data_IF_470784800855
#
_entry.id   IF_470784800855
#
_cell.length_a   1.000
_cell.length_b   1.000
_cell.length_c   1.000
_cell.angle_alpha   90.00
_cell.angle_beta   90.00
_cell.angle_gamma   90.00
#
_symmetry.space_group_name_H-M   'P 1'
#
loop_
_entity.id
_entity.type
_entity.pdbx_description
1 polymer ?
#
# COMPACT_ATOMS: atom_id res chain seq x y z
N UNK A 1 -7.44 -4.32 -26.40
CA UNK A 1 -7.88 -4.00 -25.21
C UNK A 1 -8.17 -2.56 -25.41
N UNK A 2 -9.02 -1.74 -25.22
CA UNK A 2 -8.58 -0.44 -25.46
C UNK A 2 -8.50 0.01 -23.67
N UNK A 3 -7.49 0.57 -23.32
CA UNK A 3 -7.24 0.96 -22.28
C UNK A 3 -8.01 2.20 -21.61
N UNK A 4 -9.10 2.37 -21.01
CA UNK A 4 -9.96 3.26 -20.46
C UNK A 4 -9.15 4.15 -19.53
N UNK A 5 -8.68 5.23 -20.12
CA UNK A 5 -8.06 6.41 -19.31
C UNK A 5 -9.19 7.21 -18.37
N UNK A 6 -9.21 6.58 -17.44
CA UNK A 6 -9.93 7.69 -16.29
C UNK A 6 -8.89 8.93 -15.95
N UNK A 7 -9.38 9.81 -15.82
CA UNK A 7 -8.52 11.32 -15.27
C UNK A 7 -8.71 11.07 -14.40
N UNK A 8 -7.61 11.43 -12.89
CA UNK A 8 -7.19 11.46 -11.65
C UNK A 8 -7.86 12.91 -11.36
N UNK A 9 -7.87 13.99 -12.10
CA UNK A 9 -8.21 15.08 -11.71
C UNK A 9 -9.48 15.38 -11.82
N UNK A 10 -10.49 15.07 -12.22
CA UNK A 10 -11.71 15.28 -12.20
C UNK A 10 -12.63 14.31 -11.32
N UNK A 11 -13.58 14.83 -10.36
CA UNK A 11 -14.73 13.96 -9.11
C UNK A 11 -15.11 12.85 -10.15
N UNK A 12 -15.37 12.44 -10.99
CA UNK A 12 -16.41 11.07 -11.87
C UNK A 12 -14.86 10.37 -11.43
N UNK A 13 -13.84 11.00 -12.11
CA UNK A 13 -13.01 9.61 -12.62
C UNK A 13 -11.94 9.37 -11.21
N UNK A 14 -12.15 10.30 -10.49
CA UNK A 14 -11.29 9.76 -9.17
C UNK A 14 -12.27 8.72 -8.34
N UNK A 15 -13.87 9.03 -8.36
CA UNK A 15 -14.96 7.72 -8.11
C UNK A 15 -14.65 6.09 -8.79
N UNK A 16 -13.86 6.82 -9.90
CA UNK A 16 -14.23 4.91 -10.68
C UNK A 16 -12.40 4.41 -10.28
N UNK A 17 -11.82 5.25 -10.14
CA UNK A 17 -9.90 5.36 -10.00
C UNK A 17 -9.82 4.87 -8.28
N UNK A 18 -10.43 5.03 -7.23
CA UNK A 18 -11.10 4.47 -5.67
C UNK A 18 -10.80 3.47 -5.50
N UNK A 19 -11.45 2.50 -6.26
CA UNK A 19 -11.86 0.89 -5.88
C UNK A 19 -10.00 -0.13 -6.30
N UNK A 20 -9.08 0.80 -6.97
CA UNK A 20 -7.87 0.78 -7.06
C UNK A 20 -7.08 0.58 -6.26
N UNK A 21 -7.34 1.33 -5.25
CA UNK A 21 -6.67 1.65 -3.88
C UNK A 21 -6.61 0.45 -3.14
N UNK A 22 -7.71 -0.34 -3.20
CA UNK A 22 -7.47 -1.84 -2.07
C UNK A 22 -6.86 -2.13 -2.67
N UNK A 23 -6.79 -2.64 -4.29
CA UNK A 23 -6.18 -3.56 -5.63
C UNK A 23 -4.70 -3.28 -5.18
N UNK A 24 -4.21 -1.97 -4.82
CA UNK A 24 -2.76 -1.73 -4.35
C UNK A 24 -2.41 -2.37 -3.11
N UNK A 25 -3.27 -2.26 -2.53
CA UNK A 25 -3.22 -2.35 -0.85
C UNK A 25 -2.76 -4.19 -0.71
N UNK A 26 -3.71 -4.89 -1.61
CA UNK A 26 -4.28 -6.18 -1.63
C UNK A 26 -2.83 -7.05 -2.31
N UNK A 27 -2.27 -6.35 -3.47
CA UNK A 27 -1.59 -6.69 -4.07
C UNK A 27 0.22 -6.55 -3.63
N UNK A 28 0.28 -5.57 -2.75
CA UNK A 28 1.86 -5.49 -2.17
C UNK A 28 1.78 -6.31 -1.27
N UNK A 29 0.89 -7.51 -0.14
CA UNK A 29 0.96 -8.16 0.50
C UNK A 29 0.95 -9.36 -0.10
N UNK A 30 0.04 -10.04 -1.15
CA UNK A 30 0.30 -11.05 -2.12
C UNK A 30 1.62 -11.09 -3.06
N UNK A 31 2.23 -9.75 -3.60
CA UNK A 31 3.39 -10.16 -4.17
C UNK A 31 4.89 -10.48 -3.04
N UNK A 32 4.14 -9.88 -1.59
CA UNK A 32 5.17 -10.35 -0.39
C UNK A 32 5.34 -11.73 -0.36
N UNK A 33 3.96 -12.68 -0.06
CA UNK A 33 3.67 -14.07 -0.04
C UNK A 33 4.40 -14.63 -0.92
N UNK A 34 4.63 -14.08 -2.19
CA UNK A 34 4.94 -14.90 -3.79
C UNK A 34 6.18 -14.93 -3.77
N UNK A 35 6.81 -14.15 -3.33
CA UNK A 35 8.25 -13.99 -3.22
C UNK A 35 8.50 -14.63 -1.92
N UNK A 36 8.30 -14.84 -0.58
CA UNK A 36 8.73 -15.69 0.23
C UNK A 36 8.08 -17.41 -0.31
N UNK A 37 7.39 -17.16 -0.56
CA UNK A 37 6.54 -18.53 -0.84
C UNK A 37 7.95 -19.49 -1.55
N UNK A 38 8.30 -18.79 -3.15
CA UNK A 38 9.18 -19.45 -4.13
C UNK A 38 10.60 -19.47 -3.50
N UNK A 39 10.54 -18.31 -3.02
CA UNK A 39 12.19 -19.12 -1.76
C UNK A 39 12.21 -20.23 -0.81
N UNK A 40 10.96 -20.04 -0.24
CA UNK A 40 10.81 -21.88 0.85
C UNK A 40 10.75 -22.99 -0.15
N UNK A 41 10.02 -22.70 -1.18
CA UNK A 41 10.12 -23.85 -2.38
C UNK A 41 11.39 -24.44 -2.58
N UNK A 42 12.03 -23.29 -3.30
CA UNK A 42 13.32 -23.29 -2.95
C UNK A 42 14.68 -24.42 -2.39
N UNK A 43 14.29 -23.83 -0.98
CA UNK A 43 14.86 -24.84 0.10
C UNK A 43 14.60 -26.05 0.08
N UNK A 44 13.66 -26.63 -0.06
CA UNK A 44 12.76 -27.82 -0.30
C UNK A 44 12.61 -28.45 -1.98
N UNK A 45 12.89 -28.12 -2.94
CA UNK A 45 13.02 -28.54 -4.02
C UNK A 45 13.96 -28.56 -5.16
N UNK A 46 14.44 -29.26 -6.28
CA UNK A 46 15.26 -28.78 -6.96
C UNK A 46 15.38 -27.83 -8.14
N UNK A 47 16.22 -27.03 -8.30
CA UNK A 47 16.29 -25.41 -9.40
C UNK A 47 15.39 -25.94 -10.70
N UNK A 48 15.37 -27.58 -11.04
CA UNK A 48 14.89 -27.52 -12.51
C UNK A 48 13.27 -28.22 -12.05
N UNK A 49 12.79 -28.76 -11.56
CA UNK A 49 11.55 -28.50 -10.91
C UNK A 49 10.57 -27.45 -10.36
N UNK A 50 11.63 -25.98 -10.46
CA UNK A 50 10.80 -25.40 -10.02
C UNK A 50 10.98 -23.86 -10.96
N UNK A 51 11.31 -24.54 -12.72
CA UNK A 51 12.05 -23.75 -13.34
C UNK A 51 10.35 -22.72 -14.09
N UNK A 52 8.99 -23.36 -14.13
CA UNK A 52 8.03 -22.52 -14.73
C UNK A 52 7.28 -22.29 -13.63
N UNK A 53 7.73 -22.23 -12.19
CA UNK A 53 6.73 -21.15 -11.22
C UNK A 53 8.60 -19.87 -11.35
N UNK A 54 9.60 -19.77 -11.58
CA UNK A 54 10.26 -18.53 -12.13
C UNK A 54 10.03 -18.04 -13.11
N UNK A 55 9.56 -18.73 -14.66
CA UNK A 55 9.35 -17.93 -15.10
C UNK A 55 7.45 -17.19 -15.38
N UNK A 56 6.57 -17.85 -14.76
CA UNK A 56 5.34 -17.56 -14.33
C UNK A 56 5.98 -16.09 -13.55
N UNK A 57 6.52 -16.21 -11.92
CA UNK A 57 6.62 -14.98 -11.27
C UNK A 57 7.42 -14.11 -11.67
N UNK A 58 8.25 -14.05 -12.92
CA UNK A 58 9.06 -13.05 -14.01
C UNK A 58 7.84 -12.14 -14.39
N UNK A 59 6.96 -13.02 -15.14
CA UNK A 59 5.88 -11.73 -15.53
C UNK A 59 5.02 -11.15 -14.58
N UNK A 60 4.40 -12.30 -13.42
CA UNK A 60 3.87 -11.32 -11.95
C UNK A 60 4.48 -10.36 -11.82
N UNK A 61 6.08 -10.58 -11.71
CA UNK A 61 7.00 -8.85 -11.31
C UNK A 61 6.62 -7.95 -12.36
N UNK A 62 6.72 -8.31 -13.71
CA UNK A 62 6.65 -7.37 -14.79
C UNK A 62 5.51 -6.60 -14.69
N UNK A 63 4.26 -7.03 -14.75
CA UNK A 63 2.92 -6.68 -14.50
C UNK A 63 2.77 -5.79 -13.04
N UNK A 64 3.57 -6.55 -12.01
CA UNK A 64 3.22 -5.50 -10.67
C UNK A 64 3.94 -4.48 -10.36
N UNK A 65 4.99 -4.72 -11.47
CA UNK A 65 5.89 -2.96 -11.84
C UNK A 65 5.27 -2.24 -12.43
N UNK A 66 4.75 -2.46 -13.44
CA UNK A 66 4.43 -1.24 -14.43
C UNK A 66 3.15 -1.07 -13.67
N UNK A 67 2.36 -2.09 -12.70
CA UNK A 67 1.24 -1.31 -12.51
C UNK A 67 1.12 -0.49 -11.47
N UNK A 68 2.01 -0.57 -10.96
CA UNK A 68 2.62 0.18 -9.70
C UNK A 68 3.43 2.18 -9.78
N UNK A 69 4.28 1.26 -11.23
CA UNK A 69 4.43 2.75 -11.91
C UNK A 69 3.82 3.54 -12.52
N UNK A 70 2.64 3.13 -12.98
CA UNK A 70 1.32 3.26 -14.07
C UNK A 70 0.84 4.16 -13.11
N UNK A 71 0.16 3.78 -11.72
CA UNK A 71 -0.86 4.43 -10.29
C UNK A 71 -0.05 5.02 -9.38
N UNK A 72 1.51 5.06 -9.50
CA UNK A 72 1.96 6.24 -9.03
C UNK A 72 1.99 7.32 -9.27
N UNK A 73 1.76 7.70 -10.94
CA UNK A 73 1.77 8.57 -11.76
C UNK A 73 0.30 9.71 -11.45
N UNK A 74 -0.55 8.81 -10.88
CA UNK A 74 -1.86 9.32 -10.32
C UNK A 74 -2.17 10.50 -9.61
N UNK A 75 -2.06 11.72 -9.84
CA UNK A 75 -2.26 12.77 -9.17
C UNK A 75 -3.03 12.59 -8.07
N UNK A 76 -4.15 11.35 -7.86
CA UNK A 76 -5.37 11.30 -6.88
C UNK A 76 -4.80 10.36 -5.97
N UNK A 77 -3.74 9.45 -6.36
CA UNK A 77 -3.30 8.74 -5.30
C UNK A 77 -2.19 9.22 -4.81
N UNK A 78 -1.13 10.06 -4.77
CA UNK A 78 -0.36 10.40 -4.37
C UNK A 78 -1.06 11.29 -2.79
N UNK A 79 -1.78 11.43 -2.64
CA UNK A 79 -2.65 11.92 -0.97
C UNK A 79 -2.89 10.73 -0.37
N UNK A 80 -3.33 9.44 -0.88
CA UNK A 80 -4.60 9.18 -0.35
C UNK A 80 -3.68 7.57 0.03
N UNK A 81 -2.65 7.21 -1.06
CA UNK A 81 -1.59 5.80 -0.57
C UNK A 81 -0.41 6.16 -1.22
N UNK A 82 0.39 5.10 -0.27
CA UNK A 82 2.03 5.56 -0.35
C UNK A 82 2.37 4.03 -1.79
N UNK A 83 2.45 4.16 -2.90
CA UNK A 83 2.31 2.71 -3.57
C UNK A 83 4.10 2.30 -3.55
N UNK A 84 4.03 1.01 -3.39
CA UNK A 84 5.64 0.86 -3.24
C UNK A 84 6.43 0.60 -4.63
N UNK A 85 7.58 0.73 -4.50
CA UNK A 85 8.82 0.42 -5.64
C UNK A 85 9.00 0.06 -5.66
N UNK A 86 8.82 -1.20 -7.00
CA UNK A 86 9.68 -2.64 -7.17
C UNK A 86 11.30 -2.04 -7.20
N UNK A 87 12.03 -3.16 -7.15
CA UNK A 87 13.26 -3.20 -7.98
C UNK A 87 13.68 -2.99 -9.20
N UNK A 88 14.61 -3.18 -10.13
CA UNK A 88 15.00 -2.91 -11.14
C UNK A 88 15.00 -4.22 -12.18
N UNK A 89 15.23 -5.26 -11.17
CA UNK A 89 15.07 -6.47 -11.53
C UNK A 89 14.51 -7.75 -10.83
N UNK A 90 13.91 -8.17 -11.32
CA UNK A 90 13.28 -9.66 -10.04
C UNK A 90 14.23 -10.42 -9.11
N UNK A 91 13.73 -10.44 -8.40
CA UNK A 91 14.59 -11.22 -7.02
C UNK A 91 15.30 -12.69 -7.46
N UNK A 92 16.26 -12.94 -7.32
CA UNK A 92 16.78 -14.16 -7.82
C UNK A 92 16.68 -14.91 -6.95
N UNK A 93 15.94 -16.09 -7.18
CA UNK A 93 15.78 -17.45 -6.43
C UNK A 93 16.65 -18.39 -5.99
N UNK A 94 17.57 -18.13 -6.87
CA UNK A 94 19.04 -19.31 -6.99
C UNK A 94 19.56 -18.93 -5.83
N UNK A 95 20.13 -17.37 -5.40
CA UNK A 95 20.76 -16.93 -4.70
C UNK A 95 20.20 -16.53 -3.52
N UNK A 96 20.75 -17.13 -2.56
CA UNK A 96 19.88 -17.09 -0.52
C UNK A 96 19.93 -15.63 0.02
N UNK A 97 21.40 -15.43 -0.92
CA UNK A 97 21.30 -13.50 -0.32
C UNK A 97 20.38 -12.78 -0.75
N UNK A 98 19.47 -13.18 -1.58
CA UNK A 98 18.40 -12.45 -2.32
C UNK A 98 17.18 -12.50 -1.14
N UNK A 99 17.14 -13.22 -0.52
CA UNK A 99 16.13 -13.66 0.32
C UNK A 99 16.78 -12.45 1.74
N UNK A 100 17.74 -12.80 2.01
CA UNK A 100 18.00 -11.67 3.33
C UNK A 100 18.07 -10.26 3.33
N UNK A 101 18.19 -9.91 1.44
CA UNK A 101 18.27 -8.43 1.07
C UNK A 101 17.13 -7.96 0.76
N UNK A 102 15.74 -9.09 0.98
CA UNK A 102 14.61 -8.49 0.39
C UNK A 102 13.56 -7.77 1.62
N UNK A 103 13.44 -6.55 1.01
CA UNK A 103 12.45 -5.84 1.42
C UNK A 103 10.99 -6.17 1.04
N UNK A 104 10.08 -6.10 2.49
CA UNK A 104 8.70 -6.30 1.88
C UNK A 104 8.49 -4.84 0.93
N UNK A 105 7.51 -4.78 -0.05
CA UNK A 105 7.12 -3.73 -0.67
C UNK A 105 6.00 -3.58 0.37
N UNK A 106 5.49 -2.33 1.01
CA UNK A 106 4.34 -1.74 1.14
C UNK A 106 3.82 -1.15 1.10
N UNK A 107 2.30 -0.96 0.95
CA UNK A 107 1.61 -0.03 0.44
C UNK A 107 0.87 0.09 1.66
N UNK A 108 0.74 1.03 2.01
CA UNK A 108 -0.36 1.88 3.27
C UNK A 108 -1.00 2.97 2.72
N UNK A 109 -2.21 3.47 3.64
CA UNK A 109 -3.27 4.61 3.62
C UNK A 109 -2.37 5.69 4.45
N UNK A 110 -2.47 6.80 3.71
CA UNK A 110 -2.47 8.64 4.27
C UNK A 110 -3.71 8.72 5.69
N UNK A 111 -3.08 8.41 6.79
CA UNK A 111 -3.80 8.70 7.83
C UNK A 111 -4.11 10.68 7.71
N UNK A 112 -5.51 10.79 7.27
CA UNK A 112 -5.55 12.45 6.66
C UNK A 112 -5.25 13.20 8.50
N UNK A 113 -4.91 14.55 8.51
CA UNK A 113 -4.13 15.00 9.45
C UNK A 113 -5.86 15.42 9.65
N UNK A 114 -5.78 15.20 11.34
CA UNK A 114 -6.67 16.37 11.93
C UNK A 114 -6.27 17.48 12.06
N UNK A 115 -6.78 18.09 10.96
CA UNK A 115 -6.83 19.81 11.00
C UNK A 115 -8.45 20.24 10.26
N UNK A 116 -8.90 20.61 11.22
CA UNK A 116 -9.71 21.99 10.89
C UNK A 116 -11.19 21.26 11.56
N UNK A 117 -10.95 21.49 13.18
CA UNK A 117 -12.07 21.67 13.89
C UNK A 117 -12.03 22.76 15.25
N UNK A 118 -11.90 24.19 15.01
CA UNK A 118 -11.85 24.73 16.18
C UNK A 118 -12.66 24.66 17.23
N UNK A 119 -12.62 24.47 18.39
CA UNK A 119 -12.95 24.22 19.40
C UNK A 119 -11.97 24.65 20.88
N UNK A 120 -12.12 25.87 21.07
CA UNK A 120 -12.29 26.47 22.70
C UNK A 120 -11.14 25.81 23.37
N UNK A 121 -10.29 26.30 23.91
CA UNK A 121 -9.63 26.19 25.45
C UNK A 121 -10.42 26.03 26.59
N UNK A 122 -9.84 24.91 27.41
CA UNK A 122 -9.91 25.03 28.72
C UNK A 122 -9.21 23.95 29.79
N UNK A 123 -8.26 24.03 30.24
CA UNK A 123 -7.87 23.08 31.05
C UNK A 123 -5.99 22.45 30.54
N UNK A 124 -5.12 23.25 30.46
CA UNK A 124 -3.87 22.49 30.78
C UNK A 124 -3.48 23.52 31.50
N UNK A 125 -3.81 23.43 32.96
CA UNK A 125 -2.18 24.19 34.32
C UNK A 125 -2.71 22.62 34.73
N UNK A 126 -1.64 21.73 35.03
CA UNK A 126 -0.65 21.09 35.70
C UNK A 126 0.62 20.31 35.44
N UNK A 127 1.60 21.54 35.72
CA UNK A 127 2.77 21.21 36.41
C UNK A 127 3.67 20.11 35.53
N UNK A 128 4.79 20.22 35.13
CA UNK A 128 5.77 19.59 34.71
C UNK A 128 6.49 18.74 36.13
N UNK A 129 7.28 17.76 36.41
CA UNK A 129 8.03 17.69 37.08
C UNK A 129 8.71 16.54 36.55
N UNK A 130 10.43 16.76 36.10
CA UNK A 130 11.23 15.98 35.09
C UNK A 130 11.98 14.57 35.80
N UNK A 131 12.04 13.68 34.61
CA UNK A 131 13.47 13.05 34.85
C UNK A 131 13.90 11.88 33.30
N UNK A 132 15.32 12.61 33.03
CA UNK A 132 15.32 11.60 32.05
C UNK A 132 15.85 10.41 32.67
N UNK A 133 15.07 8.91 31.27
CA UNK A 133 16.08 8.12 31.13
C UNK A 133 15.71 7.10 30.23
N UNK A 134 16.28 6.67 29.09
CA UNK A 134 16.51 6.23 28.04
C UNK A 134 16.15 3.76 28.17
N UNK A 135 15.01 3.87 27.69
CA UNK A 135 14.76 2.24 27.14
C UNK A 135 14.46 1.73 26.29
N UNK A 136 14.31 1.16 24.82
CA UNK A 136 14.36 0.66 24.08
C UNK A 136 13.32 -0.46 23.87
N UNK A 137 12.15 -0.18 23.48
CA UNK A 137 11.49 -1.69 23.02
C UNK A 137 10.04 -1.65 21.83
N UNK A 138 11.00 -1.43 20.71
CA UNK A 138 10.57 -2.14 19.29
C UNK A 138 8.93 -2.55 19.17
N UNK A 139 7.94 -1.76 19.21
CA UNK A 139 6.63 -1.72 19.13
C UNK A 139 6.35 -2.73 17.18
N UNK A 140 5.99 -4.08 17.22
CA UNK A 140 5.49 -4.16 16.16
C UNK A 140 4.14 -3.55 15.71
N UNK A 141 4.34 -3.21 14.20
CA UNK A 141 3.25 -2.82 13.83
C UNK A 141 2.13 -2.96 13.65
N UNK A 142 0.75 -3.14 15.19
CA UNK A 142 -0.29 -3.65 14.73
C UNK A 142 -1.23 -3.37 13.27
N UNK A 143 -1.25 -4.37 12.64
CA UNK A 143 -2.27 -3.77 11.62
C UNK A 143 -3.86 -3.92 12.02
N UNK A 144 -3.64 -2.32 12.53
CA UNK A 144 -5.24 -2.04 12.76
C UNK A 144 -5.99 -1.97 11.60
N UNK A 145 -6.89 -2.77 11.53
CA UNK A 145 -8.54 -3.07 10.61
C UNK A 145 -9.15 -2.11 10.63
N UNK A 146 -8.96 -0.70 11.06
CA UNK A 146 -9.54 0.11 10.58
C UNK A 146 -9.37 1.00 9.62
N UNK A 147 -8.47 0.40 8.51
CA UNK A 147 -8.95 1.28 7.40
C UNK A 147 -10.10 0.80 6.85
N UNK A 148 -11.30 -0.22 6.98
CA UNK A 148 -12.15 -0.62 6.41
C UNK A 148 -13.41 0.59 6.05
N UNK A 149 -13.53 0.77 7.63
CA UNK A 149 -14.37 2.28 7.60
C UNK A 149 -14.02 3.59 7.12
N UNK A 150 -12.68 3.80 7.38
CA UNK A 150 -12.34 4.96 6.07
C UNK A 150 -12.45 5.22 4.99
N UNK A 151 -12.01 4.12 4.51
CA UNK A 151 -12.06 3.73 3.21
C UNK A 151 -13.83 3.71 2.78
N UNK A 152 -14.71 3.11 3.71
CA UNK A 152 -16.19 3.42 3.22
C UNK A 152 -16.66 4.53 3.32
N UNK A 153 -16.06 5.40 4.25
CA UNK A 153 -16.25 7.06 4.26
C UNK A 153 -16.01 7.68 3.32
N UNK A 154 -14.90 7.58 2.83
CA UNK A 154 -14.34 8.15 1.57
C UNK A 154 -15.19 7.86 0.33
N UNK A 155 -15.45 6.20 -0.03
CA UNK A 155 -15.61 5.96 -0.92
C UNK A 155 -17.45 6.67 -1.05
N UNK A 156 -18.12 6.42 0.07
CA UNK A 156 -19.51 6.44 0.28
C UNK A 156 -19.96 7.92 0.13
N UNK A 157 -18.74 8.33 1.34
CA UNK A 157 -19.19 10.27 1.64
C UNK A 157 -19.03 11.30 0.07
N UNK A 158 -17.85 10.90 -0.85
CA UNK A 158 -17.75 11.35 -1.96
C UNK A 158 -18.81 10.97 -3.06
N UNK A 159 -19.07 9.85 -3.09
CA UNK A 159 -20.61 9.46 -3.91
C UNK A 159 -21.95 10.34 -3.48
N UNK A 160 -21.76 10.33 -2.35
CA UNK A 160 -22.93 10.71 -1.59
C UNK A 160 -23.39 12.26 -2.29
N UNK A 161 -22.08 12.55 -2.04
CA UNK A 161 -21.90 14.50 -2.05
C UNK A 161 -21.62 14.60 -4.05
N UNK A 162 -21.70 13.95 -3.86
CA UNK A 162 -21.57 13.79 -5.93
C UNK A 162 -22.75 13.80 -6.48
N UNK A 163 -23.86 12.62 -6.19
CA UNK A 163 -25.33 12.91 -6.34
C UNK A 163 -26.11 13.77 -6.01
N UNK A 164 -25.78 14.44 -4.57
CA UNK A 164 -26.72 15.91 -4.35
C UNK A 164 -25.92 17.13 -5.18
N UNK A 165 -25.22 16.93 -5.98
CA UNK A 165 -24.81 18.11 -6.92
C UNK A 165 -25.54 17.89 -8.41
N UNK A 166 -25.99 17.22 -8.60
CA UNK A 166 -26.54 16.62 -10.08
C UNK A 166 -28.06 17.07 -9.91
N UNK A 167 -28.63 17.23 -8.74
CA UNK A 167 -30.09 17.92 -8.73
C UNK A 167 -30.32 19.53 -7.97
#
# INVERSE_FOLDING_TARGET
>A
MECLRWSSLVPQGQCLLAPLILVILDTSKLYDYLVKMIFKLHGQLPPDALEGHRTRFREVFRRTKKFYEESSNLQYFKYLVSIPTLPSAAPNFLQASDLDSYQTPHAYLHSEGSEDGQSVTADEVLLDLGSEEQRSQQQPAQTDPRWVPFLLFHFYGRISSQSRSQL
#
